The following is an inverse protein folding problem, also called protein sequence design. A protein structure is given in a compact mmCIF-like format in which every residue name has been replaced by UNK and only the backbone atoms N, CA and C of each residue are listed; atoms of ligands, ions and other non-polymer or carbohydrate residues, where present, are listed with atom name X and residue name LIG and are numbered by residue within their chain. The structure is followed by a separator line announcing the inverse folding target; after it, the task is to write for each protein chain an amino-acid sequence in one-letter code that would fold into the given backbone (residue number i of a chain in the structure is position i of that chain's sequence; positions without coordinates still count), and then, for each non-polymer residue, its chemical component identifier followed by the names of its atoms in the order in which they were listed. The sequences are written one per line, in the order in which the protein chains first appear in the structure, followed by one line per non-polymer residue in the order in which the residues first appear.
data_IF_607187585004
#
_entry.id   IF_607187585004
#
_cell.length_a   1.000
_cell.length_b   1.000
_cell.length_c   1.000
_cell.angle_alpha   90.00
_cell.angle_beta   90.00
_cell.angle_gamma   90.00
#
_symmetry.space_group_name_H-M   'P 1'
#
loop_
_entity.id
_entity.type
_entity.pdbx_description
1 polymer ?
#
# COMPACT_ATOMS: atom_id res chain seq x y z
N UNK A 1 -9.39 -19.75 24.35
CA UNK A 1 -9.44 -19.25 22.90
C UNK A 1 -7.96 -18.93 22.19
N UNK A 2 -7.69 -19.06 21.11
CA UNK A 2 -6.55 -19.38 20.72
C UNK A 2 -5.38 -17.27 20.77
N UNK A 3 -4.24 -17.78 20.84
CA UNK A 3 -3.13 -16.56 21.19
C UNK A 3 -3.51 -15.64 19.90
N UNK A 4 -3.16 -14.62 19.51
CA UNK A 4 -3.25 -13.39 18.67
C UNK A 4 -2.45 -14.27 17.95
N UNK A 5 -1.06 -14.35 17.82
CA UNK A 5 0.00 -14.67 16.90
C UNK A 5 -0.48 -15.89 16.38
N UNK A 6 -1.15 -17.21 16.76
CA UNK A 6 -1.54 -17.73 16.21
C UNK A 6 -3.18 -18.04 15.00
N UNK A 7 -3.83 -17.19 15.58
CA UNK A 7 -4.63 -16.28 14.88
C UNK A 7 -4.65 -15.53 13.43
N UNK A 8 -3.43 -14.66 13.50
CA UNK A 8 -2.93 -13.69 12.77
C UNK A 8 -2.15 -15.06 11.02
N UNK A 9 -0.71 -16.14 12.01
CA UNK A 9 -0.67 -16.96 11.73
C UNK A 9 -1.40 -17.98 10.26
N UNK A 10 -2.72 -18.06 11.17
CA UNK A 10 -3.65 -19.07 10.36
C UNK A 10 -4.22 -18.13 8.95
N UNK A 11 -4.57 -16.93 9.47
CA UNK A 11 -5.26 -15.69 8.29
C UNK A 11 -3.65 -15.47 7.70
N UNK A 12 -2.36 -15.86 7.50
CA UNK A 12 -1.58 -15.02 6.97
C UNK A 12 -1.51 -16.46 5.88
N UNK A 13 -1.33 -17.71 6.31
CA UNK A 13 -1.57 -19.01 5.76
C UNK A 13 -2.70 -19.05 4.49
N UNK A 14 -3.70 -18.89 5.13
CA UNK A 14 -5.20 -18.81 4.01
C UNK A 14 -5.19 -17.47 3.01
N UNK A 15 -4.18 -16.52 3.36
CA UNK A 15 -4.24 -15.48 2.64
C UNK A 15 -2.89 -15.86 1.26
N UNK A 16 -1.86 -16.40 1.61
CA UNK A 16 -1.34 -17.34 0.87
C UNK A 16 -1.99 -18.17 -0.24
N UNK A 17 -2.42 -18.80 0.37
CA UNK A 17 -3.31 -20.05 -0.18
C UNK A 17 -4.52 -19.52 -1.44
N UNK A 18 -4.99 -18.09 -1.25
CA UNK A 18 -6.33 -17.17 -1.71
C UNK A 18 -7.59 -17.99 -0.90
N UNK A 19 -7.83 -18.76 0.28
CA UNK A 19 -8.91 -19.75 0.94
C UNK A 19 -9.26 -18.39 1.53
N UNK A 20 -10.98 -18.64 1.07
CA UNK A 20 -12.19 -17.61 1.91
C UNK A 20 -11.99 -17.40 3.56
N UNK A 21 -11.86 -16.38 3.95
CA UNK A 21 -12.83 -16.56 5.53
C UNK A 21 -13.96 -16.11 5.72
N UNK A 22 -14.39 -17.00 6.80
CA UNK A 22 -15.70 -17.75 6.72
C UNK A 22 -15.94 -17.13 8.35
N UNK A 23 -15.23 -16.69 9.13
CA UNK A 23 -15.48 -16.51 10.76
C UNK A 23 -14.55 -15.50 10.94
N UNK A 24 -14.53 -14.28 10.17
CA UNK A 24 -13.41 -13.43 10.43
C UNK A 24 -13.84 -12.09 11.80
N UNK A 25 -15.44 -12.10 11.51
CA UNK A 25 -15.92 -11.30 12.54
C UNK A 25 -15.87 -12.11 14.61
N UNK A 26 -15.85 -13.34 14.44
CA UNK A 26 -15.51 -14.25 15.65
C UNK A 26 -14.26 -13.73 16.04
N UNK A 27 -13.36 -13.98 15.64
CA UNK A 27 -11.85 -12.71 15.90
C UNK A 27 -12.37 -12.22 16.60
N UNK A 28 -12.93 -10.79 16.24
CA UNK A 28 -13.18 -9.96 16.69
C UNK A 28 -13.76 -10.18 18.46
N UNK A 29 -13.70 -11.23 18.87
CA UNK A 29 -14.31 -11.79 20.10
C UNK A 29 -12.79 -12.32 20.94
N UNK A 30 -11.82 -12.34 20.36
CA UNK A 30 -10.96 -12.62 20.97
C UNK A 30 -9.82 -11.25 21.49
N UNK A 31 -9.77 -11.36 23.23
CA UNK A 31 -8.72 -10.60 24.24
C UNK A 31 -7.54 -10.39 23.46
N UNK A 32 -6.68 -11.41 23.21
CA UNK A 32 -5.31 -11.40 22.95
C UNK A 32 -5.05 -10.13 21.70
N UNK A 33 -6.00 -9.66 21.01
CA UNK A 33 -6.24 -8.95 19.06
C UNK A 33 -6.21 -7.69 20.16
N UNK A 34 -7.22 -7.59 21.40
CA UNK A 34 -7.16 -6.21 21.95
C UNK A 34 -5.66 -5.86 22.49
N UNK A 35 -5.15 -6.52 23.80
CA UNK A 35 -3.96 -6.61 23.88
C UNK A 35 -2.64 -6.40 22.93
N UNK A 36 -2.73 -6.52 22.26
CA UNK A 36 -1.65 -6.28 20.62
C UNK A 36 -2.56 -5.14 20.24
N UNK A 37 -3.27 -5.02 19.60
CA UNK A 37 -3.62 -3.66 19.30
C UNK A 37 -3.42 -2.48 20.49
N UNK A 38 -3.39 -2.59 21.26
CA UNK A 38 -3.36 -1.84 22.40
C UNK A 38 -1.48 -1.32 22.40
N UNK A 39 -1.30 -2.29 22.43
CA UNK A 39 0.29 -2.28 22.31
C UNK A 39 0.68 -1.47 21.31
N UNK A 40 0.39 -2.01 20.19
CA UNK A 40 0.67 -1.12 18.79
C UNK A 40 -0.05 0.31 18.46
N UNK A 41 -0.80 0.88 18.64
CA UNK A 41 -1.68 1.73 19.26
C UNK A 41 -0.65 2.75 20.30
N UNK A 42 -0.45 2.48 21.70
CA UNK A 42 -0.15 3.09 22.08
C UNK A 42 1.42 4.02 22.45
N UNK A 43 2.29 3.15 21.45
CA UNK A 43 3.43 3.44 21.05
C UNK A 43 3.81 4.51 20.43
N UNK A 44 2.32 5.19 19.94
CA UNK A 44 2.50 6.16 18.86
C UNK A 44 2.00 7.33 20.00
N UNK A 45 2.74 8.41 18.69
CA UNK A 45 2.58 9.75 19.62
C UNK A 45 0.91 10.75 19.51
N UNK A 46 0.09 9.97 18.31
CA UNK A 46 -1.17 10.21 18.41
C UNK A 46 -2.13 9.21 19.53
N UNK A 47 -1.64 8.61 20.49
CA UNK A 47 -2.53 7.53 21.41
C UNK A 47 -3.25 8.36 22.66
N UNK A 48 -2.71 9.54 22.73
CA UNK A 48 -3.69 10.48 23.69
C UNK A 48 -3.87 11.47 23.18
N UNK A 49 -4.33 11.53 21.91
CA UNK A 49 -5.03 12.44 21.11
C UNK A 49 -6.75 11.97 21.20
N UNK A 50 -7.58 12.66 21.98
CA UNK A 50 -8.74 12.36 22.22
C UNK A 50 -9.72 12.61 20.48
N UNK A 51 -10.46 11.50 21.07
CA UNK A 51 -11.59 11.69 19.78
C UNK A 51 -12.60 12.60 20.37
N UNK A 52 -14.19 12.73 19.72
CA UNK A 52 -15.09 13.71 20.33
C UNK A 52 -15.95 13.30 21.56
N UNK A 53 -15.30 12.06 22.18
CA UNK A 53 -15.93 11.17 23.46
C UNK A 53 -14.52 11.63 24.47
N UNK A 54 -13.68 12.63 24.06
CA UNK A 54 -12.30 12.56 24.93
C UNK A 54 -11.93 11.85 25.76
N UNK A 55 -11.95 10.65 25.20
CA UNK A 55 -11.03 9.32 25.92
C UNK A 55 -9.86 9.78 25.16
N UNK A 56 -8.74 9.03 25.96
CA UNK A 56 -7.59 8.68 26.09
C UNK A 56 -6.91 7.63 26.24
N UNK A 57 -5.89 6.99 25.44
CA UNK A 57 -4.79 5.95 25.76
C UNK A 57 -4.76 5.42 26.95
N UNK A 58 -5.03 6.38 27.96
CA UNK A 58 -4.70 6.07 29.38
C UNK A 58 -5.86 5.66 30.01
N UNK A 59 -7.01 5.36 29.67
CA UNK A 59 -8.49 5.08 29.72
C UNK A 59 -8.29 3.42 29.72
N UNK A 60 -7.53 3.07 29.35
CA UNK A 60 -7.42 1.18 28.82
C UNK A 60 -7.25 0.85 30.23
N UNK A 61 -8.31 -0.61 29.91
CA UNK A 61 -8.18 -1.56 30.84
C UNK A 61 -8.77 -2.88 29.99
N UNK A 62 -8.66 -3.96 31.03
CA UNK A 62 -9.14 -5.08 30.28
C UNK A 62 -10.68 -5.26 30.27
N UNK A 63 -11.23 -4.33 31.72
CA UNK A 63 -12.65 -4.55 31.38
C UNK A 63 -13.17 -3.98 30.39
N UNK A 64 -12.78 -2.58 29.79
CA UNK A 64 -13.47 -2.09 28.71
C UNK A 64 -12.76 -2.91 27.58
N UNK A 65 -11.81 -3.25 27.08
CA UNK A 65 -11.87 -4.50 26.33
C UNK A 65 -12.94 -5.61 26.81
N UNK A 66 -13.30 -5.99 27.29
CA UNK A 66 -14.50 -7.22 27.91
C UNK A 66 -15.82 -6.23 26.72
N UNK A 67 -16.16 -4.98 27.80
CA UNK A 67 -17.14 -4.25 27.45
C UNK A 67 -17.07 -4.20 25.96
N UNK A 68 -16.28 -3.70 24.90
CA UNK A 68 -16.30 -3.71 23.43
C UNK A 68 -16.57 -4.89 23.44
N UNK A 69 -15.62 -6.17 23.35
CA UNK A 69 -15.80 -7.33 22.90
C UNK A 69 -17.40 -7.76 23.10
N UNK A 70 -17.99 -7.23 24.19
CA UNK A 70 -19.37 -8.01 24.37
C UNK A 70 -20.34 -7.22 23.85
N UNK A 71 -20.21 -6.14 23.29
CA UNK A 71 -20.76 -4.80 22.70
C UNK A 71 -20.60 -5.41 20.79
N UNK A 72 -19.82 -6.39 20.60
CA UNK A 72 -19.45 -6.80 19.42
C UNK A 72 -20.16 -8.23 19.60
N UNK A 73 -20.21 -8.88 20.16
CA UNK A 73 -20.78 -10.02 20.28
C UNK A 73 -22.28 -10.07 20.23
N UNK A 74 -22.79 -9.10 20.72
CA UNK A 74 -24.47 -8.90 20.36
C UNK A 74 -24.87 -7.93 19.35
N UNK A 75 -23.86 -7.31 18.57
CA UNK A 75 -23.52 -6.51 17.28
C UNK A 75 -24.41 -5.13 17.84
N UNK A 76 -24.44 -4.96 19.27
CA UNK A 76 -24.41 -3.58 19.95
C UNK A 76 -23.77 -2.18 19.61
N UNK A 77 -22.30 -3.02 19.28
CA UNK A 77 -20.97 -1.68 19.05
C UNK A 77 -21.72 -0.71 18.04
N UNK A 78 -21.44 0.39 18.28
CA UNK A 78 -21.49 1.63 17.64
C UNK A 78 -20.43 2.47 17.23
N UNK A 79 -19.94 2.49 16.33
CA UNK A 79 -18.88 3.28 15.56
C UNK A 79 -19.17 4.74 16.38
N UNK A 80 -18.32 5.35 16.31
CA UNK A 80 -18.73 7.01 16.86
C UNK A 80 -18.02 8.02 15.80
N UNK A 81 -18.51 9.18 15.33
CA UNK A 81 -18.09 9.89 14.29
C UNK A 81 -16.91 10.30 14.75
N UNK A 82 -15.87 10.27 13.39
CA UNK A 82 -14.45 11.18 13.81
C UNK A 82 -14.41 12.61 13.71
N UNK A 83 -13.85 12.97 15.29
CA UNK A 83 -13.59 14.86 15.26
C UNK A 83 -12.97 14.90 14.04
N UNK A 84 -13.42 16.23 13.36
CA UNK A 84 -12.34 16.75 12.29
C UNK A 84 -11.36 17.95 13.05
N UNK A 85 -10.21 18.10 12.09
CA UNK A 85 -9.41 18.21 12.83
C UNK A 85 -8.66 18.83 11.77
N UNK A 86 -8.02 20.10 11.27
CA UNK A 86 -7.05 20.96 10.24
C UNK A 86 -5.59 21.05 10.50
N UNK A 87 -4.97 20.14 9.99
CA UNK A 87 -3.53 20.49 9.95
C UNK A 87 -3.08 21.42 8.88
N UNK A 88 -1.94 22.04 8.97
CA UNK A 88 -1.48 22.96 8.06
C UNK A 88 -0.35 22.20 7.62
N UNK A 89 -0.56 22.21 5.91
CA UNK A 89 0.78 21.61 4.58
C UNK A 89 1.85 22.57 4.73
N UNK A 90 2.76 22.08 4.20
CA UNK A 90 3.55 22.89 4.21
C UNK A 90 3.35 24.04 3.01
N UNK A 91 2.61 23.57 2.15
CA UNK A 91 2.06 24.88 1.00
C UNK A 91 0.87 25.60 1.38
N UNK A 92 0.71 25.46 3.07
CA UNK A 92 0.04 26.59 3.58
C UNK A 92 -1.74 26.09 3.52
N UNK A 93 -2.02 24.94 2.59
CA UNK A 93 -3.49 24.31 2.50
C UNK A 93 -3.34 23.95 3.64
N UNK A 94 -4.75 23.62 4.02
CA UNK A 94 -4.80 22.72 5.33
C UNK A 94 -5.70 21.51 4.82
N UNK A 95 -5.15 20.22 5.85
CA UNK A 95 -5.41 19.24 5.34
C UNK A 95 -6.67 18.81 6.48
N UNK A 96 -7.83 18.01 6.31
CA UNK A 96 -8.56 17.47 7.02
C UNK A 96 -8.02 16.28 7.91
N UNK A 97 -8.07 15.87 8.99
CA UNK A 97 -7.77 14.58 9.72
C UNK A 97 -9.10 14.50 10.50
N UNK A 98 -9.48 13.08 10.57
CA UNK A 98 -10.56 12.63 11.28
C UNK A 98 -9.58 11.65 12.29
N UNK A 99 -10.09 12.27 14.21
CA UNK A 99 -9.87 11.66 15.10
C UNK A 99 -10.73 10.52 15.98
N UNK A 100 -10.91 9.46 15.11
CA UNK A 100 -11.68 8.63 15.82
C UNK A 100 -11.42 8.53 17.19
N UNK A 101 -12.77 7.80 17.78
CA UNK A 101 -12.74 7.64 19.73
C UNK A 101 -11.64 6.72 19.93
N UNK A 102 -11.38 6.55 20.85
CA UNK A 102 -10.22 5.53 21.55
C UNK A 102 -10.78 4.38 21.09
N UNK A 103 -11.98 4.06 21.68
CA UNK A 103 -12.33 2.73 20.96
C UNK A 103 -12.43 2.46 19.95
N UNK A 104 -12.88 3.02 19.17
CA UNK A 104 -12.65 2.72 17.60
C UNK A 104 -11.61 2.91 16.99
N UNK A 105 -10.66 3.21 17.50
CA UNK A 105 -9.39 2.84 17.08
C UNK A 105 -8.83 1.94 17.36
N UNK A 106 -8.99 1.84 18.86
CA UNK A 106 -8.87 -0.44 19.20
C UNK A 106 -9.10 -1.06 18.19
N UNK A 107 -10.58 -0.97 17.96
CA UNK A 107 -11.13 -2.23 17.16
C UNK A 107 -10.76 -1.77 15.60
N UNK A 108 -10.66 -0.85 15.27
CA UNK A 108 -10.11 0.02 13.96
C UNK A 108 -8.77 -1.29 13.37
N UNK A 109 -7.90 -1.08 14.74
CA UNK A 109 -6.51 -1.62 15.15
C UNK A 109 -6.49 -3.26 14.64
N UNK A 110 -7.72 -4.13 15.74
CA UNK A 110 -8.22 -5.66 15.47
C UNK A 110 -8.36 -5.15 14.45
N UNK A 111 -9.50 -4.71 13.50
CA UNK A 111 -9.83 -5.31 12.29
C UNK A 111 -8.22 -4.96 11.42
N UNK A 112 -7.62 -4.21 11.32
CA UNK A 112 -6.32 -3.76 10.60
C UNK A 112 -5.34 -5.10 10.57
N UNK A 113 -5.30 -5.86 11.90
CA UNK A 113 -4.30 -6.97 12.49
C UNK A 113 -4.91 -8.08 11.41
N UNK A 114 -6.34 -8.05 11.23
CA UNK A 114 -6.90 -9.35 10.96
C UNK A 114 -6.67 -9.46 9.18
N UNK A 115 -7.20 -7.97 8.85
CA UNK A 115 -6.90 -7.60 7.04
C UNK A 115 -5.50 -8.24 6.37
N UNK A 116 -4.68 -7.10 7.22
CA UNK A 116 -3.33 -7.21 6.83
C UNK A 116 -2.65 -8.91 7.45
N UNK A 117 -3.07 -9.77 8.21
CA UNK A 117 -2.90 -10.79 8.35
C UNK A 117 -2.95 -11.52 7.15
N UNK A 118 -4.30 -11.46 6.43
CA UNK A 118 -4.61 -11.98 5.00
C UNK A 118 -4.40 -11.54 3.73
N UNK A 119 -4.10 -10.17 3.75
CA UNK A 119 -4.30 -9.71 2.68
C UNK A 119 -2.86 -9.41 2.31
N UNK A 120 -1.69 -8.92 3.09
CA UNK A 120 -0.24 -8.83 3.22
C UNK A 120 -0.16 -9.56 1.82
N UNK A 121 0.26 -11.25 2.18
CA UNK A 121 0.71 -12.47 1.42
C UNK A 121 0.52 -12.12 -0.39
N UNK A 122 -1.14 -11.44 0.28
CA UNK A 122 -1.75 -11.72 -1.40
C UNK A 122 -1.02 -10.46 -2.32
N UNK A 123 -0.73 -9.12 -1.72
CA UNK A 123 -0.41 -8.06 -2.40
C UNK A 123 0.97 -8.40 -3.16
N UNK A 124 0.80 -7.26 -4.53
CA UNK A 124 2.29 -7.18 -4.96
C UNK A 124 3.08 -6.64 -4.98
N UNK A 125 4.35 -6.95 -5.19
CA UNK A 125 5.67 -7.02 -4.74
C UNK A 125 6.26 -5.66 -5.27
N UNK A 126 4.97 -4.64 -6.35
CA UNK A 126 5.64 -4.07 -6.84
C UNK A 126 4.75 -2.64 -5.88
N UNK A 127 3.67 -3.09 -5.00
CA UNK A 127 3.45 -1.81 -3.77
C UNK A 127 4.38 -1.82 -2.60
N UNK A 128 4.42 -0.91 -2.15
CA UNK A 128 5.32 -0.44 -1.53
C UNK A 128 5.01 0.50 0.10
N UNK A 129 4.25 0.73 -0.63
CA UNK A 129 3.49 2.10 0.58
C UNK A 129 2.67 0.79 2.07
N UNK A 130 2.90 1.82 3.26
CA UNK A 130 2.26 1.24 4.26
C UNK A 130 1.87 -0.36 4.58
N UNK A 131 2.83 -1.05 4.08
CA UNK A 131 3.05 -2.61 4.17
C UNK A 131 4.20 -2.51 5.82
N UNK A 132 4.47 -3.73 6.06
CA UNK A 132 5.30 -4.56 6.89
C UNK A 132 6.47 -4.56 6.20
N UNK A 133 7.56 -4.34 6.58
CA UNK A 133 9.07 -4.69 6.07
C UNK A 133 9.24 -3.68 4.77
N UNK A 134 8.29 -2.71 4.06
CA UNK A 134 8.15 -2.53 2.97
C UNK A 134 8.15 -0.09 3.59
N UNK A 135 8.96 0.23 2.49
CA UNK A 135 8.85 1.81 2.58
C UNK A 135 9.14 2.59 1.44
N UNK A 136 9.82 3.57 1.66
CA UNK A 136 10.00 4.76 0.58
C UNK A 136 11.38 4.16 -0.14
N UNK A 137 12.31 3.62 1.08
CA UNK A 137 13.60 3.16 0.54
C UNK A 137 13.26 1.48 -0.55
N UNK A 138 12.65 0.78 0.10
CA UNK A 138 12.33 -0.24 -0.84
C UNK A 138 12.13 -0.07 -2.19
N UNK A 139 10.56 1.15 -2.64
CA UNK A 139 10.70 1.37 -3.75
C UNK A 139 11.76 2.04 -4.79
N UNK A 140 12.61 2.86 -3.71
CA UNK A 140 13.23 3.69 -4.71
C UNK A 140 14.60 2.31 -4.78
N UNK A 141 15.36 1.53 -4.10
CA UNK A 141 15.86 0.35 -4.60
C UNK A 141 15.49 -0.12 -5.91
N UNK A 142 13.68 -0.60 -5.69
CA UNK A 142 13.58 -1.23 -6.52
C UNK A 142 13.96 -0.85 -8.33
N UNK A 143 13.64 0.50 -8.69
CA UNK A 143 13.53 1.46 -9.19
C UNK A 143 15.15 1.49 -9.80
N UNK A 144 16.07 1.81 -9.02
CA UNK A 144 17.61 1.76 -8.70
C UNK A 144 18.07 0.42 -9.62
N UNK A 145 17.63 -0.79 -8.93
CA UNK A 145 18.62 -1.78 -9.49
C UNK A 145 17.40 -2.83 -10.72
N UNK A 146 16.11 -2.18 -11.34
CA UNK A 146 15.40 -2.79 -12.00
C UNK A 146 15.03 -1.44 -13.33
N UNK A 147 15.34 -0.36 -12.96
CA UNK A 147 14.70 -0.12 -14.21
C UNK A 147 16.03 0.90 -14.99
N UNK A 148 17.15 0.35 -14.58
CA UNK A 148 18.50 0.82 -15.63
C UNK A 148 17.93 0.86 -17.07
N UNK A 149 18.22 1.75 -17.87
CA UNK A 149 17.90 2.09 -19.66
C UNK A 149 16.43 2.44 -19.22
N UNK A 150 15.85 2.91 -18.97
CA UNK A 150 14.62 3.33 -18.49
C UNK A 150 14.61 4.96 -19.23
N UNK A 151 14.20 5.32 -20.44
CA UNK A 151 13.62 6.67 -21.14
C UNK A 151 12.69 7.44 -20.95
N UNK A 152 11.86 6.76 -20.63
CA UNK A 152 10.47 7.53 -19.69
C UNK A 152 10.01 7.50 -18.93
N UNK A 153 9.47 8.24 -18.11
CA UNK A 153 8.91 7.99 -16.49
C UNK A 153 7.30 8.83 -16.94
N UNK A 154 6.47 7.94 -16.78
CA UNK A 154 4.76 8.62 -16.70
C UNK A 154 4.74 8.47 -15.14
N UNK A 155 4.51 9.54 -14.44
CA UNK A 155 4.10 9.89 -13.27
C UNK A 155 2.63 10.49 -13.17
N UNK A 156 1.90 9.09 -11.90
CA UNK A 156 0.34 9.25 -12.01
C UNK A 156 0.20 9.60 -10.25
N UNK A 157 -0.82 10.04 -10.11
CA UNK A 157 -1.05 11.15 -8.70
C UNK A 157 -2.96 10.55 -8.47
N UNK A 158 -3.26 10.00 -7.45
CA UNK A 158 -4.73 9.42 -7.16
C UNK A 158 -5.01 11.00 -6.31
N UNK A 159 -5.93 11.86 -7.00
CA UNK A 159 -6.41 12.65 -6.32
C UNK A 159 -7.18 12.44 -4.96
N UNK A 160 -7.06 13.13 -3.63
CA UNK A 160 -7.73 12.45 -2.86
C UNK A 160 -8.01 11.00 -2.44
N UNK A 161 -6.60 10.08 -2.78
CA UNK A 161 -7.31 8.42 -3.11
C UNK A 161 -8.50 8.14 -1.51
N UNK A 162 -7.65 8.59 -0.62
CA UNK A 162 -8.85 8.10 0.83
C UNK A 162 -10.30 8.95 0.90
N UNK A 163 -10.19 10.37 0.14
CA UNK A 163 -11.44 10.77 0.20
C UNK A 163 -12.51 10.58 -0.53
N UNK A 164 -11.79 10.02 -1.70
CA UNK A 164 -12.71 9.03 -2.77
C UNK A 164 -13.17 7.63 -3.18
N UNK A 165 -12.69 6.66 -2.15
CA UNK A 165 -12.61 4.89 -1.91
C UNK A 165 -14.58 5.30 -1.78
N UNK A 166 -15.02 4.49 -2.64
CA UNK A 166 -16.36 4.39 -3.06
C UNK A 166 -16.66 2.68 -1.96
N UNK A 167 -17.56 3.10 -1.11
CA UNK A 167 -17.38 2.16 0.33
C UNK A 167 -18.51 0.87 -0.23
N UNK A 168 -19.21 0.98 -1.47
CA UNK A 168 -19.70 -0.35 -1.68
C UNK A 168 -18.68 -0.96 -2.65
N UNK A 169 -18.17 -0.39 -3.48
CA UNK A 169 -16.86 -1.17 -4.00
C UNK A 169 -15.80 -1.76 -2.85
N UNK A 170 -15.49 -0.96 -2.09
CA UNK A 170 -14.39 -1.47 -1.09
C UNK A 170 -15.18 -2.83 -0.33
N UNK A 171 -16.40 -2.77 -0.17
CA UNK A 171 -17.34 -3.91 0.67
C UNK A 171 -17.20 -4.71 -0.23
N UNK A 172 -17.37 -4.78 -1.67
CA UNK A 172 -17.56 -5.71 -3.08
C UNK A 172 -15.99 -6.43 -3.09
N UNK A 173 -15.06 -5.74 -3.21
CA UNK A 173 -13.90 -6.30 -3.12
C UNK A 173 -13.57 -7.10 -2.06
N UNK A 174 -13.68 -6.55 -0.45
CA UNK A 174 -13.43 -7.72 0.67
C UNK A 174 -14.35 -9.06 0.36
N UNK A 175 -15.75 -8.86 -0.07
CA UNK A 175 -16.87 -9.84 0.01
C UNK A 175 -16.01 -11.17 -0.87
N UNK A 176 -15.05 -10.90 -2.20
CA UNK A 176 -14.62 -11.83 -2.95
C UNK A 176 -14.19 -12.54 -1.94
N UNK A 177 -12.94 -12.62 -0.90
CA UNK A 177 -12.48 -13.04 -0.17
C UNK A 177 -13.37 -13.21 1.17
N UNK A 178 -14.08 -12.53 1.93
CA UNK A 178 -14.45 -12.36 3.29
C UNK A 178 -15.96 -12.89 2.83
N UNK A 179 -15.86 -13.72 3.19
CA UNK A 179 -17.58 -14.50 3.24
C UNK A 179 -18.38 -14.61 4.55
N UNK A 180 -17.91 -13.34 5.70
CA UNK A 180 -18.20 -13.44 6.93
C UNK A 180 -19.28 -11.60 6.90
N UNK A 181 -20.59 -12.44 6.75
CA UNK A 181 -21.32 -10.68 6.50
C UNK A 181 -21.97 -9.56 7.50
N UNK A 182 -21.59 -10.46 8.98
CA UNK A 182 -21.32 -9.58 10.23
C UNK A 182 -20.45 -8.72 9.97
N UNK A 183 -18.83 -9.53 9.36
CA UNK A 183 -17.81 -8.39 8.91
C UNK A 183 -17.43 -7.44 8.01
N UNK A 184 -18.28 -7.91 7.28
CA UNK A 184 -18.50 -6.78 6.14
C UNK A 184 -19.21 -6.02 6.34
N UNK A 185 -20.24 -5.68 7.35
CA UNK A 185 -21.62 -5.40 7.71
C UNK A 185 -20.67 -4.46 8.96
N UNK A 186 -19.91 -4.48 9.67
CA UNK A 186 -19.00 -3.96 10.44
C UNK A 186 -17.96 -2.54 9.84
N UNK A 187 -17.56 -3.56 8.60
CA UNK A 187 -16.35 -2.53 8.21
C UNK A 187 -17.10 -1.32 7.14
N UNK A 188 -18.38 -2.12 6.82
CA UNK A 188 -19.57 -1.51 6.25
C UNK A 188 -19.61 0.55 7.20
N UNK A 189 -20.30 -0.38 8.10
CA UNK A 189 -20.27 1.10 9.37
C UNK A 189 -19.52 1.61 9.50
N UNK A 190 -18.49 1.18 9.49
CA UNK A 190 -16.96 2.03 10.12
C UNK A 190 -16.53 3.20 8.90
N UNK A 191 -17.01 2.27 7.93
CA UNK A 191 -16.48 3.60 6.69
C UNK A 191 -17.91 4.79 6.41
N UNK A 192 -19.08 4.69 6.78
CA UNK A 192 -20.57 5.35 6.99
C UNK A 192 -20.36 5.81 8.01
N UNK A 193 -19.32 6.09 8.99
CA UNK A 193 -19.73 6.36 10.38
C UNK A 193 -19.53 7.97 10.66
N UNK A 194 -18.93 8.72 9.66
CA UNK A 194 -19.25 9.90 9.35
C UNK A 194 -18.27 10.74 10.15
N UNK A 195 -18.53 11.73 10.00
CA UNK A 195 -17.05 12.94 10.96
C UNK A 195 -18.40 14.28 11.62
N UNK A 196 -17.62 14.70 13.08
CA UNK A 196 -17.87 15.97 13.29
C UNK A 196 -16.85 16.74 13.22
N UNK A 197 -17.78 18.03 12.56
CA UNK A 197 -17.29 18.95 12.20
C UNK A 197 -18.21 20.46 13.15
N UNK A 198 -17.35 21.43 13.98
CA UNK A 198 -17.51 22.33 14.80
C UNK A 198 -19.22 21.93 15.40
N UNK A 199 -18.97 20.54 15.67
CA UNK A 199 -20.32 19.59 16.81
C UNK A 199 -21.40 19.91 15.73
N UNK A 200 -21.66 19.85 14.45
CA UNK A 200 -22.10 19.07 13.44
C UNK A 200 -21.81 17.82 12.54
N UNK A 201 -22.65 17.29 13.09
CA UNK A 201 -22.39 15.61 11.64
C UNK A 201 -22.94 15.73 10.74
N UNK A 202 -21.48 15.25 9.81
CA UNK A 202 -21.68 15.26 8.38
C UNK A 202 -21.34 13.85 8.05
N UNK A 203 -22.53 13.28 7.37
CA UNK A 203 -22.20 11.69 6.59
C UNK A 203 -20.93 11.71 5.29
N UNK A 204 -20.26 10.55 6.05
CA UNK A 204 -19.65 10.18 4.87
C UNK A 204 -19.44 9.27 3.99
N UNK A 205 -20.05 10.12 2.79
CA UNK A 205 -20.80 9.34 1.34
C UNK A 205 -19.37 8.53 0.79
N UNK A 206 -18.27 9.09 0.60
CA UNK A 206 -17.08 7.85 -0.11
C UNK A 206 -16.13 8.19 0.78
N UNK A 207 -14.96 7.74 0.92
CA UNK A 207 -13.55 7.62 1.69
C UNK A 207 -13.88 7.01 2.53
N UNK A 208 -12.48 6.53 3.21
CA UNK A 208 -12.08 6.40 4.79
C UNK A 208 -11.44 7.83 5.47
N UNK A 209 -12.00 7.59 7.04
CA UNK A 209 -11.46 8.44 7.62
C UNK A 209 -9.98 9.02 7.51
N UNK A 210 -9.38 10.50 6.75
CA UNK A 210 -8.07 10.51 6.85
C UNK A 210 -7.75 10.61 8.40
N UNK A 211 -6.39 9.48 8.98
CA UNK A 211 -6.39 9.50 10.53
C UNK A 211 -6.74 8.02 11.03
N UNK A 212 -7.30 7.32 10.15
CA UNK A 212 -8.21 6.01 10.77
C UNK A 212 -7.45 4.71 10.61
N UNK A 213 -6.79 3.96 11.49
CA UNK A 213 -5.84 3.01 11.77
C UNK A 213 -5.88 2.32 10.50
N UNK A 214 -7.53 1.76 10.37
CA UNK A 214 -7.48 0.95 8.84
C UNK A 214 -7.46 1.30 7.67
N UNK A 215 -7.44 2.74 7.49
CA UNK A 215 -7.48 3.52 6.11
C UNK A 215 -6.48 3.18 4.84
N UNK A 216 -5.19 3.09 5.81
CA UNK A 216 -4.20 2.96 4.87
C UNK A 216 -4.33 1.31 4.58
N UNK A 217 -4.44 0.07 5.04
CA UNK A 217 -4.60 -1.38 4.87
C UNK A 217 -6.31 -1.36 3.46
N UNK A 218 -7.01 -0.84 3.75
CA UNK A 218 -8.28 -0.94 2.97
C UNK A 218 -7.70 0.15 1.60
N UNK A 219 -7.41 0.79 1.29
CA UNK A 219 -6.65 2.06 0.36
C UNK A 219 -5.95 0.84 -0.23
N UNK A 220 -4.56 -0.12 0.18
CA UNK A 220 -3.85 -1.15 -0.35
C UNK A 220 -4.59 -2.23 -0.91
N UNK A 221 -5.85 -2.57 -0.51
CA UNK A 221 -6.68 -4.00 -0.65
C UNK A 221 -7.58 -3.05 -1.71
N UNK A 222 -7.82 -1.84 -1.93
CA UNK A 222 -8.77 -1.46 -3.03
C UNK A 222 -7.69 -1.09 -4.36
N UNK A 223 -5.82 -0.46 -4.24
CA UNK A 223 -5.46 -0.34 -5.29
C UNK A 223 -4.73 -1.41 -5.87
N UNK A 224 -4.79 -2.91 -4.50
CA UNK A 224 -4.07 -3.80 -5.35
C UNK A 224 -4.95 -4.17 -6.32
N UNK A 225 -6.00 -3.83 -6.99
CA UNK A 225 -6.74 -3.95 -8.09
C UNK A 225 -5.85 -3.39 -9.44
N UNK A 226 -6.05 -2.10 -8.86
CA UNK A 226 -4.33 -1.49 -10.14
C UNK A 226 -3.31 -1.94 -10.25
N UNK A 227 -2.65 -2.80 -9.21
CA UNK A 227 -1.43 -3.15 -8.99
C UNK A 227 -1.35 -4.42 -9.92
N UNK A 228 -2.36 -5.38 -9.64
CA UNK A 228 -2.79 -6.66 -10.62
C UNK A 228 -3.06 -6.17 -12.18
N UNK A 229 -3.61 -5.38 -12.32
CA UNK A 229 -3.99 -4.65 -13.54
C UNK A 229 -3.00 -4.57 -14.57
N UNK A 230 -1.73 -3.41 -14.18
CA UNK A 230 -0.31 -3.23 -14.23
C UNK A 230 0.00 -4.37 -14.33
N UNK A 231 0.20 -5.67 -13.71
CA UNK A 231 1.15 -6.84 -14.12
C UNK A 231 0.28 -8.06 -14.84
N UNK A 232 -0.88 -8.03 -15.15
CA UNK A 232 -1.36 -9.20 -16.10
C UNK A 232 -1.80 -8.56 -16.70
N UNK A 233 -1.87 -7.13 -17.25
CA UNK A 233 -2.20 -6.59 -18.56
C UNK A 233 -1.57 -5.49 -18.97
N UNK A 234 -1.22 -4.34 -18.69
CA UNK A 234 -0.34 -3.48 -18.69
C UNK A 234 0.95 -3.95 -19.71
N UNK A 235 1.80 -4.60 -18.02
CA UNK A 235 2.94 -5.41 -18.13
C UNK A 235 3.60 -6.30 -19.47
N UNK A 236 2.31 -7.22 -19.44
CA UNK A 236 2.54 -8.22 -20.45
C UNK A 236 2.30 -7.26 -21.99
N UNK A 237 1.32 -6.42 -22.31
CA UNK A 237 0.85 -6.29 -23.82
C UNK A 237 1.95 -4.92 -24.00
N UNK A 238 2.31 -3.91 -23.09
CA UNK A 238 3.38 -3.57 -23.51
C UNK A 238 4.84 -3.73 -23.13
N UNK A 239 5.45 -5.24 -22.66
CA UNK A 239 6.31 -5.35 -22.91
C UNK A 239 7.05 -6.12 -24.38
N UNK A 240 8.13 -6.06 -24.93
CA UNK A 240 7.99 -6.62 -26.34
C UNK A 240 9.74 -6.57 -26.51
N UNK A 241 10.27 -8.25 -27.30
CA UNK A 241 11.32 -8.45 -27.23
C UNK A 241 12.12 -9.04 -26.18
N UNK A 242 13.13 -9.76 -26.94
CA UNK A 242 13.62 -10.88 -25.66
C UNK A 242 15.51 -9.72 -25.34
N UNK A 243 15.98 -9.24 -26.06
CA UNK A 243 17.05 -8.67 -25.85
C UNK A 243 17.20 -7.03 -26.63
N UNK A 244 17.60 -6.31 -26.50
CA UNK A 244 17.60 -4.65 -27.73
C UNK A 244 18.35 -5.59 -28.91
N UNK A 245 18.77 -5.06 -30.20
CA UNK A 245 19.03 -5.05 -31.21
C UNK A 245 20.63 -4.55 -30.64
N UNK A 246 22.10 -4.93 -31.22
CA UNK A 246 22.90 -4.30 -31.07
C UNK A 246 23.24 -3.08 -31.35
N UNK A 247 23.53 -1.77 -30.65
CA UNK A 247 24.09 -0.70 -31.64
C UNK A 247 24.88 -0.82 -32.61
N UNK A 248 24.45 -0.11 -33.45
CA UNK A 248 25.30 -0.17 -34.77
C UNK A 248 26.65 0.26 -34.72
N UNK A 249 26.77 1.60 -33.87
CA UNK A 249 27.88 2.10 -33.88
C UNK A 249 28.92 1.40 -32.41
N UNK A 250 28.17 0.63 -31.56
CA UNK A 250 29.10 -0.35 -30.91
C UNK A 250 29.47 -0.95 -31.25
N UNK A 251 28.87 -1.82 -32.14
CA UNK A 251 29.40 -2.90 -33.29
C UNK A 251 30.44 -2.37 -34.22
N UNK A 252 30.29 -1.42 -34.93
CA UNK A 252 31.51 -0.69 -35.63
C UNK A 252 32.39 -0.63 -34.73
N UNK A 253 33.01 0.06 -33.92
CA UNK A 253 33.80 -0.03 -32.93
C UNK A 253 34.31 -1.21 -32.39
N UNK A 254 33.50 -2.18 -32.00
CA UNK A 254 33.56 -3.49 -31.66
C UNK A 254 34.73 -4.22 -32.82
N UNK A 255 33.97 -4.09 -33.89
CA UNK A 255 35.09 -4.80 -34.92
C UNK A 255 36.12 -3.75 -35.39
N UNK A 256 36.33 -2.94 -35.20
CA UNK A 256 37.74 -2.29 -35.25
C UNK A 256 38.45 -2.16 -34.29
N UNK A 257 37.99 -2.69 -33.39
CA UNK A 257 39.14 -2.89 -32.00
C UNK A 257 39.42 -4.48 -32.65
N UNK A 258 38.79 -5.66 -32.85
CA UNK A 258 39.07 -6.53 -32.99
C UNK A 258 40.22 -6.74 -35.08
N UNK A 259 39.96 -5.47 -35.61
CA UNK A 259 40.85 -5.31 -35.78
C UNK A 259 42.54 -4.92 -35.87
N UNK A 260 42.33 -4.18 -35.13
CA UNK A 260 43.63 -3.46 -34.43
C UNK A 260 44.31 -4.67 -33.46
N UNK A 261 43.65 -5.27 -33.02
CA UNK A 261 44.28 -6.17 -32.28
C UNK A 261 44.75 -7.40 -33.02
N UNK A 262 44.23 -7.66 -34.38
CA UNK A 262 44.78 -8.20 -35.26
C UNK A 262 46.23 -8.22 -36.07
N UNK A 263 46.39 -6.81 -36.69
CA UNK A 263 47.23 -5.65 -36.55
C UNK A 263 48.36 -5.25 -35.60
N UNK A 264 48.21 -6.49 -34.59
CA UNK A 264 49.15 -5.69 -33.33
C UNK A 264 49.31 -4.32 -32.62
N UNK A 265 48.23 -3.41 -32.77
CA UNK A 265 48.19 -2.14 -32.48
C UNK A 265 47.55 -2.26 -31.59
N UNK A 266 48.31 -2.33 -30.55
CA UNK A 266 48.15 -1.72 -29.41
C UNK A 266 47.54 -0.66 -28.77
N UNK A 267 48.05 0.38 -29.56
CA UNK A 267 47.76 2.17 -29.01
C UNK A 267 46.14 2.01 -29.67
N UNK A 268 46.09 2.13 -31.05
CA UNK A 268 44.99 1.93 -31.34
C UNK A 268 43.67 1.46 -31.03
N UNK A 269 43.66 -0.35 -30.12
CA UNK A 269 43.02 -1.37 -29.50
C UNK A 269 42.92 -0.32 -27.99
N UNK A 270 43.48 0.07 -27.51
CA UNK A 270 43.56 0.86 -25.88
C UNK A 270 42.02 1.94 -26.27
N UNK A 271 42.80 2.74 -26.84
CA UNK A 271 42.09 3.87 -27.68
C UNK A 271 40.42 3.57 -28.27
N UNK A 272 40.23 2.40 -29.35
CA UNK A 272 38.74 2.24 -29.41
C UNK A 272 37.82 1.55 -28.36
N UNK A 273 38.84 1.01 -26.87
CA UNK A 273 38.10 0.29 -25.59
C UNK A 273 37.60 1.97 -25.16
N UNK A 274 38.65 2.86 -25.19
CA UNK A 274 37.68 3.72 -24.24
C UNK A 274 36.78 4.70 -25.40
N UNK A 275 37.06 4.51 -25.93
CA UNK A 275 35.70 5.06 -26.96
C UNK A 275 34.15 4.08 -26.83
N UNK A 276 34.39 2.88 -26.73
CA UNK A 276 33.56 2.03 -27.14
C UNK A 276 32.71 2.06 -25.22
N UNK A 277 33.35 2.34 -24.27
CA UNK A 277 32.55 2.91 -23.12
C UNK A 277 31.71 3.55 -22.79
N UNK A 278 31.70 4.76 -23.93
CA UNK A 278 31.08 5.98 -24.07
C UNK A 278 29.71 5.59 -24.85
N UNK A 279 29.56 4.19 -25.49
CA UNK A 279 28.59 3.76 -26.34
C UNK A 279 27.49 2.48 -25.73
N UNK A 280 26.13 3.08 -25.61
CA UNK A 280 25.09 1.86 -24.93
C UNK A 280 25.48 0.53 -25.68
N UNK A 281 25.67 -0.61 -25.08
CA UNK A 281 25.99 -1.85 -26.33
C UNK A 281 24.35 -1.90 -26.86
N UNK A 282 23.39 -1.98 -26.41
CA UNK A 282 21.92 -2.09 -26.80
C UNK A 282 21.57 -0.84 -27.76
N UNK A 283 21.04 -0.97 -28.70
CA UNK A 283 20.31 0.25 -29.51
C UNK A 283 19.09 0.71 -28.81
N UNK A 284 19.15 1.87 -28.43
CA UNK A 284 18.08 2.57 -27.31
C UNK A 284 17.01 2.77 -28.05
N UNK A 285 17.10 2.97 -29.37
CA UNK A 285 16.06 3.07 -30.21
C UNK A 285 15.16 1.91 -30.82
N UNK A 286 15.92 0.97 -30.56
CA UNK A 286 14.71 -0.58 -31.30
C UNK A 286 13.60 -0.51 -30.84
N UNK A 287 12.94 -0.51 -31.54
CA UNK A 287 11.61 -0.47 -32.03
C UNK A 287 10.98 -1.55 -31.40
N UNK A 288 11.71 -3.23 -31.85
CA UNK A 288 11.48 -4.22 -31.32
C UNK A 288 11.59 -4.57 -29.56
N UNK A 289 12.08 -3.45 -28.79
CA UNK A 289 12.47 -3.85 -27.94
C UNK A 289 11.78 -2.88 -26.78
N UNK A 290 10.83 -3.14 -26.11
CA UNK A 290 10.22 -2.23 -25.17
C UNK A 290 9.89 -3.27 -23.71
N UNK A 291 10.45 -2.40 -22.32
CA UNK A 291 9.84 -2.60 -21.57
C UNK A 291 8.96 -1.74 -20.58
N UNK A 292 7.85 -2.32 -20.25
CA UNK A 292 6.81 -1.44 -19.06
C UNK A 292 7.37 -2.03 -18.07
N UNK A 293 7.57 -0.96 -16.57
CA UNK A 293 7.73 -1.10 -15.55
C UNK A 293 6.77 -0.50 -14.88
N UNK A 294 6.14 -1.03 -13.75
CA UNK A 294 5.73 -0.69 -12.58
C UNK A 294 5.90 -0.60 -10.89
N UNK A 295 5.56 0.59 -10.39
CA UNK A 295 5.88 0.61 -9.07
C UNK A 295 5.02 1.58 -8.22
N UNK A 296 4.25 1.06 -7.06
CA UNK A 296 3.58 1.78 -6.34
C UNK A 296 3.58 2.10 -5.13
N UNK A 297 3.65 3.57 -4.49
CA UNK A 297 4.22 3.75 -3.39
C UNK A 297 2.89 4.62 -2.72
N UNK A 298 2.37 3.55 -1.67
CA UNK A 298 0.61 4.35 -1.22
C UNK A 298 -0.02 4.82 -2.42
N UNK A 299 -0.71 5.81 -2.03
CA UNK A 299 -1.48 6.70 -2.84
C UNK A 299 -0.97 7.75 -2.36
N UNK A 300 0.61 8.38 -2.47
CA UNK A 300 1.15 9.76 -2.03
C UNK A 300 1.31 10.61 -1.08
N UNK A 301 2.25 10.12 -0.16
CA UNK A 301 2.10 10.38 1.27
C UNK A 301 3.11 10.94 1.66
N UNK A 302 4.42 10.62 1.00
CA UNK A 302 5.76 11.01 1.29
C UNK A 302 5.88 12.29 0.21
N UNK A 303 6.36 13.48 0.23
CA UNK A 303 6.24 14.95 -0.88
C UNK A 303 7.65 14.28 -1.60
N UNK A 304 6.78 14.14 -3.14
CA UNK A 304 6.92 13.34 -4.07
C UNK A 304 6.88 12.03 -4.43
N UNK A 305 6.32 11.21 -4.15
CA UNK A 305 5.98 9.72 -4.88
C UNK A 305 5.06 10.05 -5.49
N UNK A 306 4.78 9.89 -6.67
CA UNK A 306 3.89 9.61 -7.66
C UNK A 306 3.80 8.04 -8.52
N UNK A 307 2.76 7.72 -8.99
CA UNK A 307 2.55 6.19 -9.30
C UNK A 307 4.10 6.55 -10.54
N UNK A 308 5.02 5.99 -10.59
CA UNK A 308 5.92 6.20 -11.75
C UNK A 308 5.71 4.63 -12.84
N UNK A 309 5.00 4.71 -13.90
CA UNK A 309 5.31 4.04 -15.08
C UNK A 309 6.24 4.02 -16.11
N UNK A 310 7.28 3.36 -15.77
CA UNK A 310 8.47 3.86 -16.89
C UNK A 310 8.34 3.14 -18.32
N UNK A 311 8.41 3.50 -19.43
CA UNK A 311 7.98 2.51 -20.44
C UNK A 311 9.68 2.83 -21.44
#
# INVERSE_FOLDING_TARGET
MQNAATVLNVLRERGRRSLPCTELYRQLFNPSLYELAWGRIYANHGAMTPGADGETGDGMSLAKAGRIIDALRYERYRLQPAKRVYIPKKSGKLRPLGLPSWSDKLVGEVIRLLLEAYYEPQFSGRSHGFRPGRGCHTALREVEDVWSGTTWFIEGDISDCFGSLDHEIMVRILAEKIHDNRFLRLVRNMLKAGYLEDWQYHQTLSGCPQGGVVSPILSNIYLDRLDKFAETVLIPEYTRGRVRKMNPDYAKVTAAIGKACRQGDRAAARQLRAQRRGIPRGDVRDPRYRRLRYVRYADDRVPRTRLEVAM
#
